data_IF_463000349469
#
_entry.id   IF_463000349469
#
_cell.length_a   1.000
_cell.length_b   1.000
_cell.length_c   1.000
_cell.angle_alpha   90.00
_cell.angle_beta   90.00
_cell.angle_gamma   90.00
#
_symmetry.space_group_name_H-M   'P 1'
#
loop_
_entity.id
_entity.type
_entity.pdbx_description
1 polymer ?
#
# COMPACT_ATOMS: atom_id res chain seq x y z
N UNK A 1 2.95 18.61 9.22
CA UNK A 1 3.55 18.75 7.55
C UNK A 1 4.04 17.62 7.34
N UNK A 2 2.96 16.71 6.54
CA UNK A 2 3.63 15.38 6.44
C UNK A 2 3.64 14.75 4.97
N UNK A 3 4.14 14.16 4.36
CA UNK A 3 4.40 13.48 3.05
C UNK A 3 4.44 12.07 2.78
N UNK A 4 3.65 11.62 2.07
CA UNK A 4 3.17 10.04 1.86
C UNK A 4 4.34 9.30 0.69
N UNK A 5 5.25 8.65 0.59
CA UNK A 5 6.38 8.69 -0.65
C UNK A 5 6.76 7.09 -0.90
N UNK A 6 6.15 6.50 -2.09
CA UNK A 6 6.58 5.54 -2.97
C UNK A 6 8.19 5.83 -2.51
N UNK A 7 8.68 4.29 -2.29
CA UNK A 7 10.00 4.18 -2.00
C UNK A 7 10.28 2.38 -2.97
N UNK A 8 9.23 2.20 -3.51
CA UNK A 8 9.02 1.06 -4.32
C UNK A 8 9.19 1.56 -5.94
N UNK A 9 8.47 0.79 -7.08
CA UNK A 9 8.47 0.89 -8.16
C UNK A 9 9.39 0.17 -9.07
N UNK A 10 8.65 -1.12 -8.94
CA UNK A 10 9.34 -3.02 -9.65
C UNK A 10 9.21 -2.83 -11.27
N UNK A 11 9.78 -3.10 -12.04
CA UNK A 11 9.77 -3.49 -13.66
C UNK A 11 10.55 -3.18 -14.46
N UNK A 12 10.75 -3.76 -15.32
CA UNK A 12 11.51 -2.95 -16.15
C UNK A 12 10.79 -1.66 -17.12
N UNK A 13 9.87 -1.46 -16.92
CA UNK A 13 8.70 -0.56 -17.39
C UNK A 13 8.09 -0.76 -19.03
N UNK A 14 8.05 -1.65 -18.99
CA UNK A 14 7.51 -2.39 -20.76
C UNK A 14 6.16 -2.46 -21.07
N UNK A 15 5.14 -2.40 -20.03
CA UNK A 15 3.86 -2.02 -19.48
C UNK A 15 3.52 -0.66 -19.51
N UNK A 16 2.49 -0.57 -20.16
CA UNK A 16 2.15 0.44 -20.18
C UNK A 16 1.31 1.42 -19.13
N UNK A 17 0.92 0.40 -18.17
CA UNK A 17 0.17 1.09 -17.20
C UNK A 17 0.91 1.12 -15.80
N UNK A 18 2.34 1.06 -15.66
CA UNK A 18 3.35 1.40 -15.09
C UNK A 18 3.73 2.40 -15.03
N UNK A 19 4.53 2.72 -13.89
CA UNK A 19 5.14 4.67 -13.60
C UNK A 19 6.48 4.43 -14.32
N UNK A 20 7.09 5.39 -14.80
CA UNK A 20 8.31 5.71 -15.27
C UNK A 20 8.83 6.98 -14.87
N UNK A 21 10.49 6.81 -14.58
CA UNK A 21 11.03 5.85 -14.32
C UNK A 21 11.04 4.73 -13.58
N UNK A 22 11.49 3.29 -13.64
CA UNK A 22 10.86 2.73 -12.05
C UNK A 22 12.42 2.16 -11.33
N UNK A 23 11.99 1.99 -10.18
CA UNK A 23 13.31 2.18 -9.08
C UNK A 23 13.91 1.05 -8.82
N UNK A 24 13.42 -0.34 -9.02
CA UNK A 24 13.67 -1.73 -9.37
C UNK A 24 13.91 -1.93 -10.84
N UNK A 25 14.76 -2.46 -11.61
CA UNK A 25 14.46 -3.08 -13.07
C UNK A 25 14.35 -4.22 -13.37
N UNK A 26 15.10 -5.10 -12.49
CA UNK A 26 15.51 -6.26 -12.05
C UNK A 26 15.86 -6.79 -10.73
N UNK A 27 15.39 -7.44 -10.16
CA UNK A 27 15.54 -8.08 -8.69
C UNK A 27 16.89 -7.64 -8.42
N UNK A 28 16.87 -7.10 -7.30
CA UNK A 28 18.34 -5.89 -6.91
C UNK A 28 18.96 -4.80 -7.68
N UNK A 29 18.33 -4.73 -8.69
CA UNK A 29 18.90 -4.09 -9.52
C UNK A 29 18.09 -2.34 -9.63
N UNK A 30 18.98 -1.49 -8.80
CA UNK A 30 18.55 -0.27 -8.86
C UNK A 30 18.68 1.26 -9.76
N UNK A 31 18.04 2.01 -10.04
CA UNK A 31 17.98 3.17 -9.97
C UNK A 31 18.87 4.25 -9.39
N UNK A 32 20.17 4.16 -9.37
CA UNK A 32 21.15 5.44 -8.44
C UNK A 32 20.18 6.93 -8.95
N UNK A 33 20.02 7.63 -9.97
CA UNK A 33 19.16 8.63 -10.13
C UNK A 33 17.39 8.94 -8.94
N UNK A 34 17.43 7.27 -9.21
CA UNK A 34 15.70 7.64 -8.27
C UNK A 34 16.16 7.70 -6.81
N UNK A 35 17.50 6.84 -6.65
CA UNK A 35 17.65 6.61 -4.93
C UNK A 35 18.46 8.02 -4.67
N UNK A 36 19.27 8.55 -5.23
CA UNK A 36 19.82 9.76 -4.36
C UNK A 36 18.49 11.02 -5.17
N UNK A 37 17.64 10.80 -5.82
CA UNK A 37 16.67 11.93 -5.38
C UNK A 37 15.91 11.82 -3.84
N UNK A 38 15.63 10.59 -4.09
CA UNK A 38 15.25 9.89 -2.71
C UNK A 38 15.61 10.67 -0.94
N UNK A 39 16.93 10.44 -1.76
CA UNK A 39 18.01 11.03 -0.13
C UNK A 39 17.92 12.43 -0.57
N UNK A 40 17.76 13.25 -1.56
CA UNK A 40 17.41 14.50 -1.73
C UNK A 40 16.55 15.30 -1.00
N UNK A 41 15.61 14.08 -1.04
CA UNK A 41 14.60 14.41 -0.42
C UNK A 41 14.09 14.53 0.65
N UNK A 42 14.47 13.45 1.40
CA UNK A 42 14.48 13.23 2.87
C UNK A 42 15.80 14.56 3.46
N UNK A 43 16.64 14.97 3.21
CA UNK A 43 17.23 15.94 3.68
C UNK A 43 16.72 17.43 3.40
N UNK A 44 15.66 17.09 2.80
CA UNK A 44 15.59 18.79 2.25
C UNK A 44 13.93 19.04 3.54
N UNK A 45 13.32 17.24 3.81
CA UNK A 45 12.33 17.26 4.95
C UNK A 45 13.43 17.52 5.96
N UNK A 46 14.42 17.08 6.27
CA UNK A 46 14.70 17.44 7.46
C UNK A 46 15.22 18.77 7.94
N UNK A 47 15.73 19.38 7.09
CA UNK A 47 15.58 21.00 7.16
C UNK A 47 14.55 21.65 7.01
N UNK A 48 13.55 21.22 6.56
CA UNK A 48 12.45 21.80 6.53
C UNK A 48 11.35 21.65 8.04
N UNK A 49 11.39 20.67 8.74
CA UNK A 49 11.08 19.84 10.03
C UNK A 49 9.68 19.23 9.29
N UNK A 50 9.84 19.05 8.20
CA UNK A 50 8.64 18.02 7.60
C UNK A 50 8.75 16.21 7.84
N UNK A 51 7.70 16.17 7.81
CA UNK A 51 7.85 14.21 7.92
C UNK A 51 7.38 13.10 6.63
N UNK A 52 7.91 12.32 6.64
CA UNK A 52 7.59 11.65 5.73
C UNK A 52 7.09 10.12 6.19
N UNK A 53 6.36 9.63 5.66
CA UNK A 53 5.61 8.07 5.55
C UNK A 53 6.01 7.53 4.35
N UNK A 54 7.18 6.55 4.29
CA UNK A 54 7.88 5.89 2.91
C UNK A 54 7.43 4.37 3.32
N UNK A 55 6.25 3.81 1.62
CA UNK A 55 5.69 2.78 1.83
C UNK A 55 6.98 2.00 0.83
N UNK A 56 7.28 0.75 1.03
CA UNK A 56 7.85 0.15 0.41
C UNK A 56 7.80 -0.74 -0.65
N UNK A 57 6.36 -1.33 -0.73
CA UNK A 57 5.98 -2.04 -1.92
C UNK A 57 4.43 -1.36 -2.85
N UNK A 58 4.18 -2.12 -3.37
CA UNK A 58 2.31 -2.12 -3.81
C UNK A 58 1.51 -3.09 -3.98
N UNK A 59 0.34 -3.04 -3.72
CA UNK A 59 -0.57 -4.51 -4.38
C UNK A 59 -1.08 -3.88 -6.08
N UNK A 60 -0.81 -3.13 -6.59
CA UNK A 60 -1.55 -2.76 -7.94
C UNK A 60 -0.29 -2.16 -9.10
N UNK A 61 -0.80 -2.66 -10.06
CA UNK A 61 0.11 -2.96 -10.92
C UNK A 61 1.07 -1.24 -11.25
N UNK A 62 0.81 -0.42 -11.35
CA UNK A 62 0.68 0.97 -11.72
C UNK A 62 2.14 1.36 -11.47
N UNK A 63 2.58 0.43 -10.09
CA UNK A 63 3.72 0.44 -9.48
C UNK A 63 4.81 -0.84 -9.94
N UNK A 64 4.53 -1.85 -10.46
CA UNK A 64 4.64 -2.77 -10.55
C UNK A 64 4.56 -4.04 -9.52
N UNK A 65 5.19 -3.66 -8.32
CA UNK A 65 4.50 -4.52 -7.40
C UNK A 65 4.42 -5.75 -6.60
N UNK A 66 3.62 -5.87 -6.05
CA UNK A 66 2.91 -8.03 -6.21
C UNK A 66 3.01 -8.21 -7.77
N UNK A 67 2.54 -8.52 -8.52
CA UNK A 67 2.40 -8.69 -10.05
C UNK A 67 3.97 -8.73 -10.47
N UNK A 68 4.50 -7.92 -10.17
CA UNK A 68 5.94 -8.08 -10.63
C UNK A 68 6.92 -9.13 -9.95
N UNK A 69 7.23 -8.86 -8.44
CA UNK A 69 7.51 -9.99 -7.94
C UNK A 69 7.15 -11.59 -8.15
N UNK A 70 5.90 -11.26 -8.92
CA UNK A 70 5.63 -12.66 -8.61
C UNK A 70 5.91 -13.25 -10.10
N UNK A 71 5.95 -12.15 -11.26
CA UNK A 71 6.46 -12.42 -12.72
C UNK A 71 8.59 -12.92 -12.41
N UNK A 72 9.36 -12.20 -11.50
CA UNK A 72 9.95 -12.66 -11.41
C UNK A 72 10.00 -13.57 -10.56
N UNK A 73 9.16 -14.42 -10.02
CA UNK A 73 9.40 -15.80 -9.33
C UNK A 73 9.21 -16.70 -10.62
N UNK A 74 8.67 -16.61 -11.70
CA UNK A 74 8.00 -17.36 -12.71
C UNK A 74 6.92 -17.25 -13.07
N UNK A 75 5.91 -16.59 -12.26
CA UNK A 75 4.34 -16.89 -12.81
C UNK A 75 3.72 -15.85 -14.23
N UNK A 76 4.32 -15.90 -14.84
CA UNK A 76 4.07 -15.02 -16.19
C UNK A 76 4.39 -13.60 -15.69
N UNK A 77 3.54 -13.08 -16.83
CA UNK A 77 3.26 -11.71 -17.24
C UNK A 77 2.22 -10.98 -16.25
N UNK A 78 3.24 -9.83 -15.53
CA UNK A 78 2.35 -9.10 -14.30
C UNK A 78 0.53 -8.73 -14.92
N UNK A 79 -0.53 -8.68 -14.48
CA UNK A 79 -1.61 -8.77 -14.67
C UNK A 79 -2.12 -7.60 -14.65
N UNK A 80 -3.45 -7.03 -15.68
CA UNK A 80 -3.81 -5.63 -15.17
C UNK A 80 -5.34 -5.48 -14.49
N UNK A 81 -5.72 -4.33 -13.51
CA UNK A 81 -6.76 -4.14 -13.27
C UNK A 81 -8.08 -3.93 -14.32
N UNK A 82 -7.86 -3.65 -15.63
CA UNK A 82 -8.47 -4.03 -16.47
C UNK A 82 -8.84 -5.04 -16.79
N UNK A 83 -8.31 -6.54 -16.47
CA UNK A 83 -8.83 -7.93 -16.33
C UNK A 83 -9.05 -7.80 -14.55
N UNK A 84 -10.21 -7.78 -14.18
CA UNK A 84 -10.14 -7.52 -12.36
C UNK A 84 -9.96 -9.28 -12.04
N UNK A 85 -10.50 -10.19 -12.48
CA UNK A 85 -10.79 -11.60 -12.14
C UNK A 85 -9.55 -11.88 -12.44
N UNK A 86 -8.53 -12.07 -13.36
CA UNK A 86 -7.53 -12.23 -13.63
C UNK A 86 -6.21 -11.85 -12.89
N UNK A 87 -6.45 -10.31 -12.04
CA UNK A 87 -5.53 -9.82 -11.08
C UNK A 87 -5.44 -10.04 -9.89
N UNK A 88 -6.95 -10.53 -9.76
CA UNK A 88 -7.02 -11.07 -8.26
C UNK A 88 -6.70 -12.47 -8.28
N UNK A 89 -6.66 -13.28 -9.09
CA UNK A 89 -6.20 -14.44 -9.18
C UNK A 89 -4.80 -14.46 -9.18
N UNK A 90 -4.17 -13.85 -10.01
CA UNK A 90 -3.16 -13.67 -9.80
C UNK A 90 -1.82 -12.77 -8.28
N UNK A 91 -2.41 -11.84 -7.90
CA UNK A 91 -1.78 -11.01 -6.71
C UNK A 91 -2.16 -12.32 -5.36
N UNK A 92 -3.20 -13.03 -5.08
CA UNK A 92 -3.71 -13.93 -4.45
C UNK A 92 -2.73 -14.72 -4.32
N UNK A 93 -1.42 -14.81 -4.84
CA UNK A 93 -0.38 -15.91 -4.87
C UNK A 93 0.53 -15.47 -4.29
N UNK A 94 0.80 -14.12 -3.96
CA UNK A 94 1.78 -12.86 -3.95
C UNK A 94 2.28 -13.73 -2.32
N UNK A 95 1.22 -13.46 -1.27
CA UNK A 95 1.36 -13.90 0.25
C UNK A 95 1.90 -15.47 0.49
N UNK A 96 1.49 -16.33 -0.89
CA UNK A 96 2.13 -18.15 -0.50
C UNK A 96 3.28 -18.31 -1.27
N UNK A 97 3.86 -17.11 -2.33
CA UNK A 97 4.77 -17.65 -2.85
C UNK A 97 6.32 -16.89 -2.09
N UNK A 98 6.76 -17.96 -1.60
CA UNK A 98 8.14 -18.07 -1.04
C UNK A 98 9.45 -16.98 -1.92
N UNK A 99 9.61 -16.78 -3.12
CA UNK A 99 10.29 -16.44 -4.22
C UNK A 99 9.64 -15.09 -4.13
N UNK A 100 8.58 -14.74 -4.12
CA UNK A 100 8.39 -13.37 -4.71
C UNK A 100 8.45 -12.51 -3.51
N UNK A 101 7.87 -13.09 -1.76
CA UNK A 101 8.06 -12.64 -0.60
C UNK A 101 9.67 -11.85 -0.45
N UNK A 102 10.73 -13.40 -0.99
CA UNK A 102 12.02 -12.90 -0.24
C UNK A 102 12.71 -12.07 -1.18
N UNK A 103 12.03 -11.44 -2.94
CA UNK A 103 13.03 -10.06 -3.27
C UNK A 103 11.87 -9.34 -2.95
N UNK A 104 10.96 -9.47 -2.33
CA UNK A 104 10.33 -8.06 -1.85
C UNK A 104 10.91 -7.51 -0.47
N UNK A 105 11.10 -8.57 0.19
CA UNK A 105 11.75 -8.08 1.94
C UNK A 105 13.10 -7.77 1.33
N UNK A 106 13.90 -8.33 0.21
CA UNK A 106 15.30 -7.94 -0.16
C UNK A 106 15.48 -6.57 -0.45
N UNK A 107 14.18 -6.18 -1.43
CA UNK A 107 13.54 -4.49 -1.43
C UNK A 107 13.69 -3.77 -0.13
N UNK A 108 12.73 -4.13 0.99
CA UNK A 108 12.99 -3.65 2.04
C UNK A 108 14.04 -3.83 2.95
N UNK A 109 14.89 -4.90 2.75
CA UNK A 109 16.20 -4.58 3.73
C UNK A 109 16.89 -3.53 2.91
N UNK A 110 17.00 -3.59 1.47
CA UNK A 110 17.71 -2.52 0.77
C UNK A 110 17.43 -1.04 0.94
N UNK A 111 16.21 -0.96 1.42
CA UNK A 111 15.75 0.36 1.27
C UNK A 111 15.59 0.74 2.34
N UNK A 112 15.67 0.02 3.87
CA UNK A 112 15.58 0.28 5.34
C UNK A 112 17.13 0.60 5.63
N UNK A 113 17.72 -0.11 5.86
CA UNK A 113 19.23 -0.05 5.79
C UNK A 113 19.90 1.09 4.88
N UNK A 114 18.93 2.00 4.17
CA UNK A 114 20.11 3.20 3.41
C UNK A 114 20.84 4.09 4.13
N UNK A 115 21.95 4.46 3.67
CA UNK A 115 22.79 5.28 3.93
C UNK A 115 22.69 6.48 3.08
N UNK A 116 21.79 7.76 3.70
CA UNK A 116 21.13 8.67 2.87
C UNK A 116 22.73 9.40 2.71
N UNK A 117 22.70 9.41 0.74
CA UNK A 117 24.04 10.00 0.19
C UNK A 117 24.07 11.52 0.92
N UNK A 118 23.49 12.23 0.81
CA UNK A 118 23.41 13.80 1.08
C UNK A 118 23.75 14.26 2.45
N UNK A 119 22.84 13.57 3.45
CA UNK A 119 23.46 14.06 4.80
C UNK A 119 24.22 12.89 5.66
N UNK A 120 24.74 11.69 5.16
CA UNK A 120 25.83 10.65 5.54
C UNK A 120 25.00 9.72 6.75
N UNK A 121 23.88 10.04 6.84
CA UNK A 121 23.07 9.48 8.35
C UNK A 121 22.32 7.69 7.95
N UNK A 122 22.38 6.72 8.75
CA UNK A 122 21.18 5.83 8.36
C UNK A 122 20.07 6.28 7.89
N UNK A 123 18.94 5.74 7.28
CA UNK A 123 17.69 6.05 7.31
C UNK A 123 16.84 5.95 8.80
N UNK A 124 17.43 5.34 9.19
CA UNK A 124 16.91 4.71 10.51
C UNK A 124 17.14 6.12 11.98
N UNK A 125 17.84 6.70 11.61
CA UNK A 125 18.39 7.89 12.43
C UNK A 125 17.84 9.32 11.79
N UNK A 126 16.99 8.73 10.62
CA UNK A 126 16.49 10.19 9.94
C UNK A 126 15.21 11.08 10.63
N UNK A 127 15.48 12.43 11.39
CA UNK A 127 14.58 12.93 11.93
C UNK A 127 13.13 13.04 10.70
N UNK A 128 13.42 13.40 9.64
CA UNK A 128 11.97 13.43 8.74
C UNK A 128 11.38 12.27 8.60
N UNK A 129 11.77 11.30 8.63
CA UNK A 129 11.35 9.50 8.97
C UNK A 129 10.13 9.70 9.77
N UNK A 130 9.08 9.57 9.82
CA UNK A 130 7.76 9.33 10.85
C UNK A 130 7.49 7.96 10.76
N UNK A 131 7.29 7.12 9.54
CA UNK A 131 6.67 5.59 9.56
C UNK A 131 7.14 5.32 8.31
N UNK A 132 7.50 4.03 8.18
CA UNK A 132 7.53 2.52 7.21
C UNK A 132 6.61 2.23 7.12
N UNK A 133 5.86 2.41 5.55
CA UNK A 133 4.74 1.38 5.40
C UNK A 133 5.12 0.52 4.35
N UNK A 134 4.53 -0.49 4.80
CA UNK A 134 4.48 -2.43 3.99
C UNK A 134 4.51 -2.20 2.40
N UNK A 135 3.18 -1.65 1.95
CA UNK A 135 3.13 -1.50 0.69
C UNK A 135 1.37 -0.42 0.56
N UNK A 136 1.45 0.15 -0.66
CA UNK A 136 0.23 0.48 -0.80
C UNK A 136 -0.93 -0.44 -0.66
N UNK A 137 -2.12 -0.27 0.05
CA UNK A 137 -3.22 -1.15 -0.25
C UNK A 137 -3.02 -2.06 -0.22
N UNK A 138 -2.15 -3.09 0.86
CA UNK A 138 -2.16 -4.64 0.22
C UNK A 138 -3.20 -5.51 0.70
N UNK A 139 -3.56 -6.13 -0.07
CA UNK A 139 -4.40 -7.30 0.09
C UNK A 139 -4.41 -8.72 -0.07
N UNK A 140 -5.15 -9.84 0.52
CA UNK A 140 -4.95 -11.06 0.17
C UNK A 140 -5.52 -11.28 -1.13
N UNK A 141 -6.19 -10.58 -1.75
CA UNK A 141 -7.01 -10.83 -2.96
C UNK A 141 -7.81 -11.90 -3.25
N UNK A 142 -8.46 -12.46 -2.16
CA UNK A 142 -8.95 -13.69 -2.30
C UNK A 142 -9.83 -14.22 -0.96
N UNK A 143 -11.03 -14.52 -0.96
CA UNK A 143 -11.55 -15.19 0.36
C UNK A 143 -11.28 -16.20 1.32
N UNK A 144 -10.71 -17.25 0.07
CA UNK A 144 -10.12 -18.13 0.93
C UNK A 144 -9.32 -17.73 2.80
N UNK A 145 -9.62 -18.23 3.36
CA UNK A 145 -9.04 -18.38 4.68
C UNK A 145 -7.63 -18.64 5.24
N UNK A 146 -7.21 -19.92 4.04
CA UNK A 146 -5.78 -20.36 3.79
C UNK A 146 -4.78 -19.09 2.97
N UNK A 147 -5.57 -18.23 2.28
CA UNK A 147 -4.64 -17.33 1.49
C UNK A 147 -4.90 -15.81 2.38
N UNK A 148 -5.90 -15.80 3.28
CA UNK A 148 -6.04 -14.39 3.97
C UNK A 148 -5.14 -14.70 5.11
N UNK A 149 -5.01 -16.45 5.89
CA UNK A 149 -3.81 -16.64 6.60
C UNK A 149 -2.39 -15.93 6.48
N UNK A 150 -1.86 -16.72 5.07
CA UNK A 150 -0.97 -16.40 4.56
C UNK A 150 -0.27 -15.21 4.39
N UNK A 151 -2.06 -14.16 3.87
CA UNK A 151 -1.40 -12.56 4.24
C UNK A 151 -1.00 -11.72 5.31
N UNK A 152 -1.76 -11.99 6.37
CA UNK A 152 -1.82 -11.66 7.88
C UNK A 152 -0.23 -12.16 8.28
N UNK A 153 0.26 -13.59 7.91
CA UNK A 153 1.67 -14.03 7.99
C UNK A 153 2.56 -13.27 7.43
N UNK A 154 2.67 -12.93 6.24
CA UNK A 154 3.60 -11.52 5.12
C UNK A 154 3.60 -10.56 6.13
N UNK A 155 2.09 -9.80 5.81
CA UNK A 155 2.47 -8.55 7.10
C UNK A 155 2.92 -8.83 8.25
N UNK A 156 2.74 -9.92 9.03
CA UNK A 156 3.89 -9.52 10.27
C UNK A 156 5.11 -10.17 10.03
N UNK A 157 5.88 -10.96 9.28
CA UNK A 157 7.12 -10.80 8.41
C UNK A 157 7.71 -9.84 7.90
N UNK A 158 7.06 -9.08 7.45
CA UNK A 158 7.96 -8.04 6.91
C UNK A 158 7.59 -6.55 7.97
N UNK A 159 6.69 -6.59 8.60
CA UNK A 159 6.91 -5.33 10.06
C UNK A 159 7.69 -6.32 11.23
N UNK A 160 8.08 -7.34 11.38
CA UNK A 160 9.78 -7.84 12.24
C UNK A 160 10.44 -7.45 11.06
N UNK A 161 10.82 -7.79 10.27
CA UNK A 161 11.69 -7.37 8.91
C UNK A 161 12.32 -5.52 9.30
N UNK A 162 11.50 -4.85 9.05
CA UNK A 162 11.72 -3.70 9.47
C UNK A 162 12.18 -3.21 10.68
N UNK A 163 11.24 -3.82 11.77
CA UNK A 163 11.80 -3.28 13.06
C UNK A 163 13.12 -3.89 13.41
N UNK A 164 13.41 -4.91 12.79
CA UNK A 164 14.86 -5.82 13.30
C UNK A 164 15.75 -4.66 12.86
N UNK A 165 15.71 -3.72 11.42
CA UNK A 165 16.96 -3.20 10.83
C UNK A 165 16.48 -1.66 11.75
N UNK A 166 15.20 -1.21 11.75
CA UNK A 166 15.09 0.37 12.14
C UNK A 166 13.90 0.04 13.08
N UNK A 167 14.51 0.31 14.75
CA UNK A 167 13.45 0.18 15.62
C UNK A 167 12.93 1.21 16.06
N UNK A 168 13.28 2.45 15.27
CA UNK A 168 13.11 3.95 15.74
C UNK A 168 12.04 4.45 15.52
N UNK A 169 11.63 4.19 13.70
CA UNK A 169 10.00 5.02 13.17
C UNK A 169 9.25 3.81 13.39
N UNK A 170 8.28 4.78 13.30
CA UNK A 170 6.94 3.88 13.44
C UNK A 170 6.65 2.91 12.11
N UNK A 171 5.92 1.75 12.19
CA UNK A 171 5.68 0.75 11.45
C UNK A 171 4.06 0.90 10.95
N UNK A 172 3.56 0.52 10.04
CA UNK A 172 2.37 0.42 9.15
C UNK A 172 1.64 -0.23 8.34
N UNK A 173 0.89 -0.66 7.92
CA UNK A 173 0.61 -2.10 6.99
C UNK A 173 0.22 -0.87 5.10
N UNK A 174 -0.50 -0.09 5.55
CA UNK A 174 -0.94 0.55 4.43
C UNK A 174 -2.18 0.65 4.08
N UNK A 175 -2.62 -0.40 4.90
CA UNK A 175 -4.13 -0.83 4.40
C UNK A 175 -5.12 -0.06 3.76
N UNK A 176 -6.31 -0.27 2.91
CA UNK A 176 -7.66 0.10 2.92
C UNK A 176 -8.60 -0.26 4.00
N UNK A 177 -8.59 -0.47 5.05
CA UNK A 177 -9.48 -0.78 6.10
C UNK A 177 -10.21 -2.53 5.58
N UNK A 178 -11.05 -2.54 6.08
CA UNK A 178 -12.08 -3.99 5.97
C UNK A 178 -12.20 -4.37 4.34
N UNK A 179 -11.94 -3.46 3.71
CA UNK A 179 -12.15 -3.49 2.01
C UNK A 179 -10.79 -4.25 1.77
N UNK A 180 -9.80 -4.11 2.39
CA UNK A 180 -8.38 -4.45 1.80
C UNK A 180 -8.31 -5.60 2.20
N UNK A 181 -9.09 -5.93 3.33
CA UNK A 181 -9.01 -7.31 3.84
C UNK A 181 -10.19 -8.67 3.52
N UNK A 182 -10.97 -8.08 1.93
CA UNK A 182 -11.29 -8.81 1.47
C UNK A 182 -13.14 -8.70 2.71
N UNK A 183 -13.59 -7.94 2.83
CA UNK A 183 -14.93 -7.50 3.92
C UNK A 183 -14.90 -7.93 5.21
N UNK A 184 -13.55 -8.62 5.67
CA UNK A 184 -13.06 -9.06 7.08
C UNK A 184 -12.54 -8.15 7.81
N UNK A 185 -13.47 -7.92 8.55
CA UNK A 185 -12.79 -6.82 9.90
C UNK A 185 -12.18 -7.85 10.67
N UNK A 186 -12.07 -8.49 10.75
CA UNK A 186 -11.35 -9.68 12.04
C UNK A 186 -10.21 -9.85 11.09
N UNK A 187 -10.00 -10.30 10.13
CA UNK A 187 -8.65 -10.21 9.32
C UNK A 187 -7.72 -8.54 9.78
N UNK A 188 -8.48 -7.76 9.31
CA UNK A 188 -8.13 -6.13 9.42
C UNK A 188 -7.75 -5.77 10.90
N UNK A 189 -8.61 -6.55 12.31
CA UNK A 189 -7.89 -6.06 13.28
C UNK A 189 -6.83 -7.31 13.82
N UNK A 190 -6.96 -8.65 13.28
CA UNK A 190 -5.51 -9.31 12.79
C UNK A 190 -4.41 -8.47 12.98
N UNK A 191 -4.34 -8.06 11.72
CA UNK A 191 -2.75 -7.70 10.85
C UNK A 191 -2.28 -6.54 11.35
N UNK A 192 -3.50 -5.16 12.55
CA UNK A 192 -3.10 -4.46 13.10
C UNK A 192 -2.61 -4.56 14.53
N UNK A 193 -3.01 -5.93 15.29
CA UNK A 193 -2.66 -6.14 16.47
C UNK A 193 -1.32 -6.86 16.94
N UNK A 194 -0.24 -6.88 15.40
CA UNK A 194 0.95 -7.55 16.15
C UNK A 194 1.86 -6.23 16.52
N UNK A 195 2.75 -7.16 17.54
CA UNK A 195 3.32 -6.10 18.32
C UNK A 195 4.07 -5.04 17.27
N UNK A 196 4.68 -4.89 16.11
CA UNK A 196 5.54 -4.67 15.60
C UNK A 196 4.69 -3.70 14.53
N UNK A 197 3.15 -3.35 14.80
CA UNK A 197 2.63 -2.36 14.11
C UNK A 197 2.09 -1.69 14.94
N UNK A 198 2.98 -0.19 14.64
CA UNK A 198 2.46 0.83 16.01
C UNK A 198 1.44 1.86 15.29
N UNK A 199 0.61 1.56 14.59
CA UNK A 199 -0.79 1.79 13.72
C UNK A 199 -1.80 1.94 13.13
N UNK A 200 -2.68 1.80 12.78
CA UNK A 200 -3.98 0.98 11.97
C UNK A 200 -3.81 2.44 10.75
N UNK A 201 -4.06 2.49 9.82
CA UNK A 201 -4.37 2.78 8.76
C UNK A 201 -5.80 2.48 7.79
N UNK A 202 -6.07 3.02 7.64
CA UNK A 202 -7.19 2.81 6.06
C UNK A 202 -7.19 4.16 5.00
N UNK A 203 -7.60 3.62 3.79
CA UNK A 203 -7.84 4.21 2.85
C UNK A 203 -8.85 4.34 2.76
N UNK A 204 -10.01 5.26 2.43
CA UNK A 204 -11.39 5.49 1.92
C UNK A 204 -11.54 6.12 0.58
N UNK A 205 -12.11 5.37 -0.35
CA UNK A 205 -12.31 5.74 -1.78
C UNK A 205 -14.12 5.42 -1.94
N UNK A 206 -14.73 6.29 -1.47
CA UNK A 206 -16.13 6.55 -1.79
C UNK A 206 -16.75 6.04 -2.91
N UNK A 207 -15.32 6.89 -4.56
CA UNK A 207 -16.07 6.64 -5.71
C UNK A 207 -15.98 5.35 -6.16
N UNK A 208 -14.53 4.39 -5.99
CA UNK A 208 -13.77 3.48 -6.62
C UNK A 208 -14.77 2.33 -5.76
N UNK A 209 -15.56 2.39 -4.56
CA UNK A 209 -16.00 1.43 -4.09
C UNK A 209 -17.68 1.53 -4.21
N UNK A 210 -18.02 2.27 -5.66
CA UNK A 210 -19.33 2.58 -5.70
C UNK A 210 -20.28 3.00 -4.96
N UNK A 211 -19.92 3.87 -3.92
CA UNK A 211 -20.93 4.16 -2.70
C UNK A 211 -21.51 5.84 -2.95
N UNK A 212 -21.26 6.35 -3.63
CA UNK A 212 -21.67 7.23 -4.85
C UNK A 212 -22.24 6.78 -6.07
N UNK A 213 -22.87 5.40 -6.29
CA UNK A 213 -23.63 4.76 -7.46
C UNK A 213 -22.28 5.26 -8.84
N UNK A 214 -23.07 4.25 -9.86
CA UNK A 214 -22.38 4.44 -11.56
C UNK A 214 -22.24 5.74 -11.46
N UNK A 215 -20.92 6.56 -11.29
CA UNK A 215 -21.19 7.98 -11.09
C UNK A 215 -21.21 8.56 -12.25
N UNK A 216 -20.12 8.00 -13.50
CA UNK A 216 -19.62 8.96 -14.59
C UNK A 216 -20.87 8.91 -15.63
N UNK A 217 -21.45 7.81 -15.90
CA UNK A 217 -22.62 7.74 -17.11
C UNK A 217 -23.92 7.85 -16.46
N UNK A 218 -24.25 7.97 -14.62
CA UNK A 218 -25.45 8.55 -14.52
C UNK A 218 -25.79 10.06 -14.24
N UNK A 219 -24.25 10.96 -13.96
CA UNK A 219 -24.87 11.90 -12.73
C UNK A 219 -25.73 13.04 -14.14
N UNK A 220 -24.36 13.39 -15.15
CA UNK A 220 -25.61 13.82 -16.16
C UNK A 220 -26.74 13.45 -16.53
N UNK A 221 -26.90 12.36 -16.68
CA UNK A 221 -28.31 11.78 -16.78
C UNK A 221 -29.27 11.49 -15.45
N UNK A 222 -28.36 11.62 -14.31
CA UNK A 222 -29.39 11.78 -13.01
C UNK A 222 -29.85 12.88 -12.86
N UNK A 223 -29.20 14.03 -13.15
CA UNK A 223 -29.49 15.71 -13.04
C UNK A 223 -30.17 15.68 -13.84
N UNK A 224 -30.57 15.14 -15.16
CA UNK A 224 -31.21 15.53 -16.51
C UNK A 224 -32.70 15.28 -16.11
N UNK A 225 -32.93 14.06 -15.55
CA UNK A 225 -34.13 12.61 -15.31
C UNK A 225 -34.63 13.30 -14.06
N UNK A 226 -33.53 13.29 -12.58
CA UNK A 226 -34.43 13.06 -11.36
C UNK A 226 -33.99 14.49 -10.71
N UNK A 227 -33.38 15.57 -11.37
CA UNK A 227 -33.58 16.69 -10.57
C UNK A 227 -31.72 16.76 -9.84
N UNK A 228 -31.26 17.84 -9.57
CA UNK A 228 -29.99 17.87 -8.30
C UNK A 228 -29.96 16.86 -6.97
N UNK A 229 -31.21 16.71 -6.63
CA UNK A 229 -31.59 15.94 -5.07
C UNK A 229 -31.28 14.68 -5.67
N UNK A 230 -31.16 14.30 -6.67
CA UNK A 230 -30.54 13.11 -6.73
C UNK A 230 -29.01 12.39 -6.35
N UNK A 231 -28.44 13.54 -7.04
CA UNK A 231 -26.94 13.63 -6.42
C UNK A 231 -26.70 14.19 -4.90
N UNK A 232 -27.41 14.99 -4.64
CA UNK A 232 -27.71 15.13 -2.87
C UNK A 232 -27.56 13.86 -1.89
N UNK A 233 -28.57 13.38 -2.28
CA UNK A 233 -28.54 11.90 -1.59
C UNK A 233 -28.26 10.78 -1.82
N UNK A 234 -27.25 10.83 -3.39
CA UNK A 234 -26.14 9.87 -3.04
C UNK A 234 -24.74 10.32 -2.37
N UNK A 235 -24.99 11.52 -2.18
CA UNK A 235 -23.62 12.19 -1.49
C UNK A 235 -23.73 11.88 0.09
N UNK A 236 -25.41 11.87 0.37
CA UNK A 236 -25.44 11.64 1.77
C UNK A 236 -25.10 10.32 2.09
N UNK A 237 -25.46 9.29 1.17
CA UNK A 237 -25.45 7.99 1.13
C UNK A 237 -23.70 8.07 1.22
N UNK A 238 -22.89 8.61 0.69
CA UNK A 238 -21.48 8.18 0.62
C UNK A 238 -20.61 8.61 1.98
N UNK A 239 -21.40 9.89 2.39
CA UNK A 239 -20.98 10.41 3.63
C UNK A 239 -21.34 9.17 4.32
N UNK A 240 -22.73 8.54 4.68
CA UNK A 240 -22.96 8.18 5.84
C UNK A 240 -22.14 6.53 5.98
N UNK A 241 -21.97 6.08 4.77
CA UNK A 241 -21.14 4.85 4.48
C UNK A 241 -19.66 4.98 5.06
N UNK A 242 -19.05 6.23 4.45
CA UNK A 242 -17.44 7.00 5.02
C UNK A 242 -17.49 6.78 6.77
N UNK A 243 -18.32 7.43 7.07
CA UNK A 243 -18.68 7.87 8.45
C UNK A 243 -18.31 6.00 9.42
N UNK A 244 -19.53 5.31 8.75
CA UNK A 244 -19.64 4.06 9.52
C UNK A 244 -18.54 2.88 9.19
N UNK A 245 -17.69 3.58 7.76
CA UNK A 245 -16.48 2.71 7.54
C UNK A 245 -15.67 3.12 8.88
N UNK A 246 -15.26 4.79 9.43
CA UNK A 246 -14.10 4.84 9.72
C UNK A 246 -14.82 4.51 11.25
N UNK A 247 -15.55 4.49 11.95
CA UNK A 247 -16.37 4.22 12.88
C UNK A 247 -15.82 2.60 13.33
N UNK A 248 -16.46 1.63 12.51
CA UNK A 248 -16.08 0.15 12.48
C UNK A 248 -14.43 -0.11 12.67
N UNK A 249 -13.94 0.81 11.96
CA UNK A 249 -12.23 0.84 12.03
C UNK A 249 -12.02 0.85 13.15
N UNK A 250 -12.42 2.24 13.62
CA UNK A 250 -11.99 2.90 14.96
C UNK A 250 -12.32 1.90 16.49
N UNK A 251 -13.22 1.76 16.27
CA UNK A 251 -14.21 0.01 17.26
C UNK A 251 -13.03 -0.66 17.08
N UNK A 252 -12.67 -1.16 16.08
CA UNK A 252 -12.14 -2.24 16.60
C UNK A 252 -10.22 -2.44 17.01
N UNK A 253 -9.90 -1.35 16.76
CA UNK A 253 -8.29 -0.60 16.96
C UNK A 253 -8.28 0.03 18.48
N UNK A 254 -9.23 0.44 18.88
CA UNK A 254 -9.65 1.37 20.26
C UNK A 254 -9.14 0.92 20.92
N UNK A 255 -9.56 -0.91 21.35
CA UNK A 255 -9.05 -1.77 22.35
C UNK A 255 -8.03 -1.97 22.60
N UNK A 256 -6.81 -1.71 21.63
CA UNK A 256 -5.53 -1.98 21.19
C UNK A 256 -4.50 -1.21 21.80
N UNK A 257 -5.15 0.01 22.07
CA UNK A 257 -3.81 1.07 22.68
C UNK A 257 -3.70 2.35 21.75
#
# INVERSE_FOLDING_TARGET
NNVRVLVGGDGDASHSFEIRPTLQTAPGVYNDTLLHGLDYLMANLEKRNMKAVLYLNNAWEWSGGFGVYLHWAGLGEPSSTSDWKSFQETHAQFAQNEKAKEMAANHTRFIVSRVNTVTGKPYSESPALMAWELANEPRAFSYDPVVKESFAQWVQEQAQLIKSIDPNHLVTTGSEGKQGCQEDIELFTKIHSFPEIDYACIHVWPFNWAWLGNYVSTTQNAIKTNGPESVISRVEVACKNTEDYIEEAYSCMAPLG
#
